data_IF_304501501724
#
_entry.id   IF_304501501724
#
_cell.length_a   1.000
_cell.length_b   1.000
_cell.length_c   1.000
_cell.angle_alpha   90.00
_cell.angle_beta   90.00
_cell.angle_gamma   90.00
#
_symmetry.space_group_name_H-M   'P 1'
#
loop_
_entity.id
_entity.type
_entity.pdbx_description
1 polymer ?
#
# COMPACT_ATOMS: atom_id res chain seq x y z
N UNK A 1 9.64 -15.66 -37.72
CA UNK A 1 10.67 -16.77 -37.09
C UNK A 1 9.66 -16.12 -35.45
N UNK A 2 9.97 -17.54 -34.63
CA UNK A 2 9.19 -17.45 -33.29
C UNK A 2 10.93 -17.74 -32.36
N UNK A 3 10.44 -16.76 -31.70
CA UNK A 3 11.94 -16.33 -31.01
C UNK A 3 11.95 -16.79 -29.38
N UNK A 4 10.49 -17.47 -29.22
CA UNK A 4 10.77 -18.27 -27.45
C UNK A 4 9.39 -18.73 -27.54
N UNK A 5 9.53 -19.91 -26.68
CA UNK A 5 8.41 -20.78 -26.35
C UNK A 5 8.34 -20.96 -24.71
N UNK A 6 7.64 -20.92 -24.32
CA UNK A 6 6.89 -20.86 -23.04
C UNK A 6 5.98 -21.51 -22.30
N UNK A 7 6.28 -22.52 -21.54
CA UNK A 7 4.85 -23.53 -20.50
C UNK A 7 4.79 -23.26 -19.46
N UNK A 8 3.68 -23.21 -18.76
CA UNK A 8 3.46 -22.38 -17.26
C UNK A 8 2.24 -22.66 -17.24
N UNK A 9 2.05 -23.20 -15.73
CA UNK A 9 0.76 -23.61 -15.67
C UNK A 9 -0.18 -22.85 -15.12
N UNK A 10 -0.13 -21.36 -15.89
CA UNK A 10 -0.88 -20.66 -16.45
C UNK A 10 -0.42 -19.26 -17.71
N UNK A 11 -1.41 -19.23 -18.18
CA UNK A 11 -1.49 -18.34 -19.53
C UNK A 11 -0.19 -17.74 -19.00
N UNK A 12 -0.30 -16.66 -18.05
CA UNK A 12 0.86 -15.76 -17.44
C UNK A 12 1.84 -15.99 -16.94
N UNK A 13 2.48 -17.04 -16.70
CA UNK A 13 3.64 -17.95 -16.78
C UNK A 13 4.26 -17.93 -18.13
N UNK A 14 3.47 -18.95 -18.90
CA UNK A 14 3.92 -19.31 -19.86
C UNK A 14 4.30 -18.09 -20.52
N UNK A 15 3.84 -16.87 -20.72
CA UNK A 15 3.84 -16.11 -21.50
C UNK A 15 5.25 -15.22 -20.68
N UNK A 16 5.29 -15.40 -19.35
CA UNK A 16 6.84 -14.88 -18.73
C UNK A 16 7.62 -15.69 -19.17
N UNK A 17 7.45 -16.86 -19.23
CA UNK A 17 8.76 -17.66 -19.47
C UNK A 17 9.14 -17.36 -21.06
N UNK A 18 8.55 -17.67 -22.01
CA UNK A 18 8.06 -17.58 -23.72
C UNK A 18 9.26 -16.09 -23.63
N UNK A 19 8.80 -15.20 -22.72
CA UNK A 19 9.63 -13.87 -23.06
C UNK A 19 10.78 -14.11 -22.45
N UNK A 20 11.13 -14.20 -21.19
CA UNK A 20 12.44 -15.21 -20.56
C UNK A 20 13.21 -15.15 -21.56
N UNK A 21 12.78 -16.60 -22.95
CA UNK A 21 13.96 -17.15 -23.53
C UNK A 21 13.98 -16.49 -24.67
N UNK A 22 12.80 -15.53 -24.92
CA UNK A 22 13.20 -14.81 -26.16
C UNK A 22 14.24 -13.45 -25.54
N UNK A 23 14.32 -13.16 -24.66
CA UNK A 23 15.60 -12.14 -24.05
C UNK A 23 16.41 -12.84 -24.20
N UNK A 24 17.12 -14.14 -23.47
CA UNK A 24 17.96 -14.99 -23.79
C UNK A 24 18.49 -15.26 -24.68
N UNK A 25 17.59 -15.03 -25.99
CA UNK A 25 17.87 -15.54 -27.41
C UNK A 25 18.62 -13.82 -28.20
N UNK A 26 18.26 -12.76 -28.26
CA UNK A 26 18.60 -11.83 -28.64
C UNK A 26 19.37 -10.73 -27.82
N UNK A 27 19.39 -11.07 -26.49
CA UNK A 27 20.46 -10.24 -25.41
C UNK A 27 21.12 -11.24 -24.26
N UNK A 28 22.16 -11.78 -24.92
CA UNK A 28 23.22 -13.15 -24.11
C UNK A 28 23.89 -12.30 -23.20
N UNK A 29 23.68 -11.78 -23.33
CA UNK A 29 24.51 -10.00 -21.48
C UNK A 29 23.63 -10.37 -20.56
N UNK A 30 22.15 -10.46 -20.84
CA UNK A 30 21.21 -9.94 -19.87
C UNK A 30 21.11 -11.92 -19.00
N UNK A 31 21.60 -13.04 -19.96
CA UNK A 31 22.10 -14.60 -19.27
C UNK A 31 22.58 -14.37 -18.10
N UNK A 32 23.69 -13.53 -17.48
CA UNK A 32 24.35 -13.64 -16.54
C UNK A 32 23.91 -12.24 -15.50
N UNK A 33 22.60 -11.22 -16.01
CA UNK A 33 22.38 -10.39 -14.68
C UNK A 33 21.04 -11.21 -14.13
N UNK A 34 20.62 -12.07 -14.86
CA UNK A 34 19.37 -12.97 -14.66
C UNK A 34 20.10 -14.11 -14.03
N UNK A 35 20.79 -14.77 -13.91
CA UNK A 35 21.27 -15.36 -13.11
C UNK A 35 22.22 -15.27 -12.27
N UNK A 36 22.91 -14.26 -12.04
CA UNK A 36 23.91 -13.28 -11.10
C UNK A 36 22.50 -12.44 -10.27
N UNK A 37 21.53 -12.19 -10.86
CA UNK A 37 20.43 -11.33 -10.44
C UNK A 37 19.66 -12.83 -8.98
N UNK A 38 19.74 -13.91 -9.43
CA UNK A 38 18.80 -14.92 -9.06
C UNK A 38 19.59 -15.18 -7.68
N UNK A 39 21.10 -15.17 -7.89
CA UNK A 39 22.11 -15.29 -6.59
C UNK A 39 21.88 -14.66 -5.67
N UNK A 40 21.35 -13.18 -5.86
CA UNK A 40 21.27 -11.86 -5.17
C UNK A 40 19.60 -11.39 -5.08
N UNK A 41 18.57 -12.68 -5.36
CA UNK A 41 17.63 -12.48 -5.42
C UNK A 41 16.83 -13.50 -4.16
N UNK A 42 17.70 -14.26 -4.05
CA UNK A 42 17.05 -15.46 -2.86
C UNK A 42 16.56 -14.46 -1.69
N UNK A 43 16.17 -13.02 -1.82
CA UNK A 43 15.63 -12.34 -1.28
C UNK A 43 13.87 -12.40 -1.69
N UNK A 44 13.63 -13.34 -1.42
CA UNK A 44 11.95 -13.20 -1.90
C UNK A 44 11.11 -11.76 -1.11
N UNK A 45 10.26 -11.16 -1.66
CA UNK A 45 9.53 -10.22 -2.02
C UNK A 45 9.43 -9.81 -0.54
N UNK A 46 9.70 -10.01 0.66
CA UNK A 46 9.62 -10.12 1.77
C UNK A 46 10.84 -10.00 2.68
N UNK A 47 12.08 -9.97 2.44
CA UNK A 47 13.10 -9.70 2.83
C UNK A 47 13.87 -8.85 2.91
N UNK A 48 13.89 -7.43 2.75
CA UNK A 48 14.68 -6.79 2.28
C UNK A 48 14.23 -5.11 2.07
N UNK A 49 12.93 -4.67 2.16
CA UNK A 49 12.37 -3.66 1.77
C UNK A 49 12.11 -2.30 2.60
N UNK A 50 12.77 -3.07 3.82
CA UNK A 50 12.60 -1.72 4.88
C UNK A 50 14.01 -0.74 4.53
N UNK A 51 14.99 -1.05 3.88
CA UNK A 51 16.14 -0.68 3.86
C UNK A 51 15.74 0.79 2.54
N UNK A 52 14.56 0.46 1.55
CA UNK A 52 14.70 1.60 0.96
C UNK A 52 13.82 2.65 1.19
N UNK A 53 12.66 2.61 2.20
CA UNK A 53 11.53 3.56 3.23
C UNK A 53 12.82 4.71 3.68
N UNK A 54 14.09 4.20 4.23
CA UNK A 54 14.38 5.26 5.10
C UNK A 54 15.09 7.12 3.58
N UNK A 55 15.23 6.00 3.24
CA UNK A 55 15.52 7.34 1.57
C UNK A 55 13.79 8.58 1.49
N UNK A 56 12.69 8.00 2.37
CA UNK A 56 11.52 8.55 2.19
C UNK A 56 11.76 9.58 3.02
N UNK A 57 12.16 9.39 4.28
CA UNK A 57 12.51 9.60 5.50
C UNK A 57 12.88 11.54 5.64
N UNK A 58 13.60 12.01 4.64
CA UNK A 58 14.29 12.83 4.49
C UNK A 58 12.75 13.75 3.62
N UNK A 59 12.50 12.72 2.55
CA UNK A 59 11.46 13.95 1.45
C UNK A 59 10.00 14.26 2.24
N UNK A 60 9.69 15.69 2.49
CA UNK A 60 8.45 16.06 2.60
C UNK A 60 6.91 15.65 1.94
N UNK A 61 6.17 15.84 2.26
CA UNK A 61 4.75 15.00 2.20
C UNK A 61 4.70 16.08 0.95
N UNK A 62 4.60 17.33 0.76
CA UNK A 62 4.49 18.28 0.01
C UNK A 62 5.41 18.55 -1.09
N UNK A 63 6.11 17.55 -1.39
CA UNK A 63 7.50 17.77 -2.47
C UNK A 63 6.91 17.26 -3.76
N UNK A 64 7.06 17.84 -4.94
CA UNK A 64 6.51 17.58 -5.97
C UNK A 64 7.49 16.46 -6.96
N UNK A 65 8.17 16.34 -6.11
CA UNK A 65 9.04 14.85 -6.76
C UNK A 65 8.45 13.25 -6.36
N UNK A 66 7.55 13.26 -5.26
CA UNK A 66 7.14 12.25 -4.64
C UNK A 66 6.27 11.52 -5.50
N UNK A 67 5.72 11.99 -6.73
CA UNK A 67 4.74 10.84 -7.56
C UNK A 67 5.71 10.41 -8.21
N UNK A 68 6.40 11.11 -8.76
CA UNK A 68 7.58 10.69 -9.84
C UNK A 68 8.27 8.86 -8.87
N UNK A 69 8.47 9.69 -7.52
CA UNK A 69 9.63 8.55 -7.05
C UNK A 69 8.98 7.40 -6.13
N UNK A 70 7.67 7.89 -6.21
CA UNK A 70 6.62 6.51 -6.01
C UNK A 70 6.79 5.42 -7.27
N UNK A 71 6.08 6.16 -8.63
CA UNK A 71 6.31 5.40 -9.37
C UNK A 71 7.62 4.67 -9.97
N UNK A 72 9.01 5.32 -9.43
CA UNK A 72 9.99 4.41 -9.63
C UNK A 72 9.91 3.41 -8.82
N UNK A 73 10.05 3.23 -7.06
CA UNK A 73 10.13 2.80 -6.41
C UNK A 73 9.14 1.67 -6.01
N UNK A 74 8.10 1.84 -7.19
CA UNK A 74 6.95 1.17 -6.99
C UNK A 74 6.06 1.40 -5.89
N UNK A 75 6.03 2.32 -5.38
CA UNK A 75 5.04 2.89 -4.34
C UNK A 75 3.57 3.42 -4.23
N UNK A 76 2.97 3.41 -3.78
CA UNK A 76 1.27 3.62 -4.28
C UNK A 76 2.07 5.56 -4.43
N UNK A 77 1.07 5.63 -5.81
CA UNK A 77 0.60 7.15 -5.45
C UNK A 77 0.38 7.96 -4.62
N UNK A 78 0.22 9.08 -4.44
CA UNK A 78 -0.09 9.91 -3.07
C UNK A 78 -1.70 9.67 -3.02
N UNK A 79 -2.26 9.74 -4.19
CA UNK A 79 -3.79 9.47 -4.33
C UNK A 79 -4.24 8.52 -4.22
N UNK A 80 -3.40 7.04 -3.88
CA UNK A 80 -3.67 6.09 -3.45
C UNK A 80 -3.33 6.12 -2.07
N UNK A 81 -2.91 6.87 -1.62
CA UNK A 81 -2.18 6.61 0.08
C UNK A 81 -3.47 7.26 0.13
N UNK A 82 -4.01 8.52 0.02
CA UNK A 82 -4.97 8.91 0.46
C UNK A 82 -6.14 8.52 0.69
N UNK A 83 -6.78 7.89 -0.60
CA UNK A 83 -7.76 6.61 -0.51
C UNK A 83 -7.72 5.61 0.75
N UNK A 84 -6.54 5.11 0.40
CA UNK A 84 -6.27 3.92 1.87
C UNK A 84 -6.34 4.68 3.35
N UNK A 85 -5.77 6.03 3.53
CA UNK A 85 -6.10 6.47 5.07
C UNK A 85 -7.85 6.96 5.36
N UNK A 86 -8.53 7.18 3.55
CA UNK A 86 -9.95 7.71 4.33
C UNK A 86 -10.86 6.31 4.55
N UNK A 87 -10.31 5.26 3.69
CA UNK A 87 -10.95 3.72 4.01
C UNK A 87 -10.78 3.07 5.01
N UNK A 88 -9.37 2.89 5.72
CA UNK A 88 -8.77 2.93 6.88
C UNK A 88 -9.46 3.67 8.50
N UNK A 89 -9.42 5.05 8.18
CA UNK A 89 -9.86 5.99 9.48
C UNK A 89 -11.19 6.15 9.56
N UNK A 90 -12.07 6.19 8.36
CA UNK A 90 -13.54 6.45 8.16
C UNK A 90 -14.44 5.49 7.75
N UNK A 91 -14.03 4.44 7.51
CA UNK A 91 -15.03 3.22 6.86
C UNK A 91 -15.37 3.58 6.08
N UNK A 92 -15.26 2.97 4.58
CA UNK A 92 -15.47 3.62 2.96
C UNK A 92 -17.17 2.35 3.22
N UNK A 93 -18.07 3.73 2.77
CA UNK A 93 -19.43 3.03 1.90
C UNK A 93 -19.38 4.13 0.58
N UNK A 94 -18.67 5.48 0.82
CA UNK A 94 -18.61 6.46 -0.59
C UNK A 94 -17.37 7.13 -0.69
N UNK A 95 -17.04 7.15 -1.71
CA UNK A 95 -15.61 8.01 -1.83
C UNK A 95 -15.95 9.67 -1.83
N UNK A 96 -16.30 9.94 -0.79
CA UNK A 96 -16.37 11.46 -0.61
C UNK A 96 -15.01 12.60 -1.07
N UNK A 97 -14.16 11.66 -1.97
CA UNK A 97 -13.38 13.00 -2.94
C UNK A 97 -13.93 13.63 -4.02
N UNK A 98 -14.36 14.57 -3.80
CA UNK A 98 -14.75 15.89 -4.99
C UNK A 98 -13.57 16.35 -5.64
N UNK A 99 -13.31 16.54 -7.16
CA UNK A 99 -12.59 17.22 -7.32
C UNK A 99 -12.96 17.82 -8.56
N UNK A 100 -12.60 19.65 -8.80
CA UNK A 100 -12.80 19.87 -10.02
C UNK A 100 -11.45 20.88 -10.76
N UNK A 101 -11.57 20.51 -12.08
CA UNK A 101 -10.63 21.53 -12.78
C UNK A 101 -11.19 22.61 -13.32
N UNK A 102 -10.51 23.56 -12.90
CA UNK A 102 -10.44 25.27 -13.22
C UNK A 102 -9.65 25.93 -14.22
N UNK A 103 -10.56 26.22 -15.30
CA UNK A 103 -9.41 27.17 -15.94
C UNK A 103 -9.36 28.62 -16.14
N UNK A 104 -7.68 28.66 -15.14
CA UNK A 104 -8.06 30.56 -15.54
C UNK A 104 -7.69 30.93 -16.21
N UNK A 105 -7.71 32.76 -15.95
CA UNK A 105 -7.06 33.77 -17.05
C UNK A 105 -5.72 33.20 -17.30
N UNK A 106 -5.38 33.32 -18.50
CA UNK A 106 -3.91 33.22 -18.79
C UNK A 106 -3.46 31.39 -18.90
N UNK A 107 -4.14 30.60 -19.28
CA UNK A 107 -4.20 29.62 -19.60
C UNK A 107 -3.40 28.56 -18.21
N UNK A 108 -3.60 29.00 -16.93
CA UNK A 108 -3.03 28.13 -15.99
C UNK A 108 -4.10 28.06 -15.22
N UNK A 109 -4.08 26.34 -15.03
CA UNK A 109 -4.88 25.42 -14.78
C UNK A 109 -4.74 25.08 -13.14
N UNK A 110 -5.75 25.34 -12.56
CA UNK A 110 -6.19 25.06 -11.30
C UNK A 110 -7.05 23.86 -11.06
N UNK A 111 -6.77 23.24 -9.88
CA UNK A 111 -7.57 21.52 -9.79
C UNK A 111 -7.96 21.98 -8.01
N UNK A 112 -9.10 21.85 -8.04
CA UNK A 112 -9.59 21.76 -6.44
C UNK A 112 -9.73 20.28 -6.58
N UNK A 113 -9.76 19.93 -5.00
CA UNK A 113 -10.09 18.79 -4.36
C UNK A 113 -10.52 18.71 -2.75
N UNK A 114 -12.10 18.52 -2.66
CA UNK A 114 -12.38 18.89 -1.87
C UNK A 114 -12.65 17.05 -0.99
N UNK A 115 -12.44 16.82 0.15
CA UNK A 115 -11.96 16.05 0.80
C UNK A 115 -12.98 16.42 2.53
N UNK A 116 -14.38 15.97 2.76
CA UNK A 116 -15.02 15.94 3.78
C UNK A 116 -14.50 18.01 4.11
N UNK A 117 -14.42 17.80 4.88
CA UNK A 117 -14.08 19.86 5.48
C UNK A 117 -13.05 20.49 5.11
N UNK A 118 -11.85 19.26 4.04
CA UNK A 118 -10.64 19.84 3.13
C UNK A 118 -10.88 19.76 2.25
N UNK A 119 -10.93 21.41 1.71
CA UNK A 119 -10.75 21.91 0.29
C UNK A 119 -9.10 22.29 -0.01
N UNK A 120 -8.95 21.96 -0.90
CA UNK A 120 -7.42 22.32 -1.43
C UNK A 120 -7.54 23.02 -2.85
N UNK A 121 -6.96 24.17 -3.31
CA UNK A 121 -7.01 24.58 -4.39
C UNK A 121 -5.18 24.76 -4.78
N UNK A 122 -4.96 23.59 -5.72
CA UNK A 122 -3.74 23.21 -6.58
C UNK A 122 -3.44 24.06 -8.25
N UNK A 123 -2.51 25.09 -8.48
CA UNK A 123 -1.83 25.27 -9.51
C UNK A 123 -1.59 23.60 -10.22
N UNK A 124 -2.22 23.15 -11.89
CA UNK A 124 -1.30 22.16 -12.07
C UNK A 124 -1.25 22.43 -13.53
N UNK A 125 0.15 21.49 -14.22
CA UNK A 125 0.00 21.65 -15.73
C UNK A 125 -1.33 20.89 -16.38
N UNK A 126 -1.44 19.61 -15.68
CA UNK A 126 -2.49 18.39 -15.83
C UNK A 126 -2.92 17.98 -15.05
N UNK A 127 -4.09 17.23 -15.34
CA UNK A 127 -4.95 16.60 -14.39
C UNK A 127 -4.40 15.68 -13.25
N UNK A 128 -3.45 14.90 -13.88
CA UNK A 128 -2.57 14.10 -13.16
C UNK A 128 -1.89 14.38 -12.08
N UNK A 129 -1.24 15.79 -12.65
CA UNK A 129 -0.36 15.94 -11.50
C UNK A 129 -1.21 16.71 -10.79
N UNK A 130 -2.23 17.81 -11.07
CA UNK A 130 -3.29 18.39 -9.74
C UNK A 130 -3.49 17.60 -8.89
N UNK A 131 -4.15 15.93 -9.52
CA UNK A 131 -4.66 15.18 -8.75
C UNK A 131 -3.74 14.51 -7.83
N UNK A 132 -2.37 14.50 -7.81
CA UNK A 132 -1.23 14.07 -6.84
C UNK A 132 -1.06 15.42 -5.92
N UNK A 133 -0.77 16.21 -6.04
CA UNK A 133 -0.66 17.52 -5.45
C UNK A 133 -1.48 18.06 -4.55
N UNK A 134 -2.70 17.49 -5.16
CA UNK A 134 -4.17 17.76 -4.12
C UNK A 134 -3.68 17.06 -3.31
N UNK A 135 -3.39 15.73 -3.68
CA UNK A 135 -3.97 14.71 -2.61
C UNK A 135 -2.79 14.79 -1.36
N UNK A 136 -1.28 15.39 -1.65
CA UNK A 136 -0.56 15.77 -0.66
C UNK A 136 -0.58 16.53 -0.08
N UNK A 137 -1.42 17.67 -0.52
CA UNK A 137 -1.73 19.12 0.73
C UNK A 137 -2.83 18.37 1.48
N UNK A 138 -4.04 17.53 0.78
CA UNK A 138 -4.66 17.03 2.10
C UNK A 138 -4.11 16.35 3.15
N UNK A 139 -3.56 15.36 2.38
CA UNK A 139 -2.72 14.20 3.24
C UNK A 139 -1.51 14.82 4.25
N UNK A 140 -1.56 16.25 4.25
CA UNK A 140 -0.58 16.93 5.34
C UNK A 140 -1.42 17.40 5.60
N UNK A 141 -2.56 17.82 5.35
CA UNK A 141 -3.52 18.46 6.51
C UNK A 141 -4.52 17.72 7.17
N UNK A 142 -4.35 16.42 7.15
CA UNK A 142 -4.97 15.36 7.50
C UNK A 142 -4.12 14.76 8.84
N UNK A 143 -2.45 14.86 8.58
CA UNK A 143 -1.72 14.55 9.41
C UNK A 143 -0.60 15.80 9.83
N UNK A 144 -1.14 16.84 10.15
CA UNK A 144 -0.10 17.93 10.56
C UNK A 144 0.74 17.55 11.38
N UNK A 145 1.11 16.78 12.30
CA UNK A 145 2.25 16.10 12.88
C UNK A 145 3.26 15.00 12.11
N UNK A 146 3.40 14.95 10.56
CA UNK A 146 4.39 13.98 9.78
C UNK A 146 4.28 14.96 9.13
N UNK A 147 5.81 14.96 9.18
CA UNK A 147 5.80 15.95 7.85
C UNK A 147 6.77 15.10 6.74
N UNK A 148 7.35 13.70 7.08
CA UNK A 148 7.72 12.55 5.90
C UNK A 148 6.74 12.15 5.13
N UNK A 149 7.54 11.68 3.76
CA UNK A 149 6.59 10.88 2.84
C UNK A 149 7.10 9.36 3.71
N UNK A 150 7.74 8.96 4.33
CA UNK A 150 8.37 7.39 4.59
C UNK A 150 7.88 7.06 5.58
N UNK A 151 7.12 8.28 7.00
CA UNK A 151 6.11 7.89 7.62
C UNK A 151 4.72 7.47 7.32
N UNK A 152 4.45 8.44 6.15
CA UNK A 152 3.40 8.02 5.74
C UNK A 152 3.16 6.71 4.77
N UNK A 153 4.07 6.13 4.11
CA UNK A 153 4.00 5.00 3.62
C UNK A 153 4.70 3.79 4.40
N UNK A 154 4.96 3.76 5.75
CA UNK A 154 4.89 2.97 7.10
C UNK A 154 3.63 2.92 7.03
N UNK A 155 2.70 3.60 7.40
CA UNK A 155 1.43 3.92 8.22
C UNK A 155 0.61 3.29 6.89
N UNK A 156 0.39 3.87 5.73
CA UNK A 156 -0.66 3.59 4.58
C UNK A 156 0.02 2.90 3.05
N UNK A 157 1.00 3.10 3.45
CA UNK A 157 2.19 2.25 1.82
C UNK A 157 1.80 0.71 1.91
N UNK A 158 2.52 -0.05 0.30
CA UNK A 158 2.31 -1.03 0.03
C UNK A 158 2.37 -2.28 1.59
N UNK A 159 3.40 -1.75 2.23
CA UNK A 159 3.53 -2.65 3.13
C UNK A 159 2.68 -2.70 4.46
N UNK A 160 2.44 -1.59 4.81
CA UNK A 160 1.01 -1.25 5.87
C UNK A 160 -0.32 -2.43 6.03
N UNK A 161 -0.49 -2.41 4.00
CA UNK A 161 -1.82 -2.95 3.67
C UNK A 161 -1.23 -4.49 3.52
N UNK A 162 -1.81 -5.57 4.75
CA UNK A 162 -2.01 -6.68 4.43
C UNK A 162 -2.24 -7.00 3.20
N UNK A 163 -1.96 -6.75 2.06
CA UNK A 163 -2.64 -6.73 0.32
C UNK A 163 -3.63 -7.59 0.51
N UNK A 164 -4.88 -6.94 -0.02
CA UNK A 164 -6.12 -7.46 -0.46
C UNK A 164 -5.47 -9.12 -1.54
N UNK A 165 -4.37 -8.68 -2.10
CA UNK A 165 -3.94 -10.25 -2.60
C UNK A 165 -3.14 -11.25 -1.78
N UNK A 166 -2.45 -10.78 -0.35
CA UNK A 166 -2.20 -11.66 0.48
C UNK A 166 -2.86 -12.32 1.01
N UNK A 167 -4.21 -11.47 1.50
CA UNK A 167 -5.30 -12.19 2.17
C UNK A 167 -5.83 -12.83 1.15
N UNK A 168 -6.18 -13.06 0.11
CA UNK A 168 -6.58 -13.67 -0.77
C UNK A 168 -5.77 -14.95 -1.16
N UNK A 169 -4.50 -14.76 -1.29
CA UNK A 169 -3.87 -15.64 -1.26
C UNK A 169 -3.15 -16.82 -0.12
N UNK A 170 -3.83 -16.33 1.15
CA UNK A 170 -3.78 -16.80 2.73
C UNK A 170 -5.31 -17.81 2.21
N UNK A 171 -6.83 -16.96 1.77
CA UNK A 171 -7.48 -17.35 1.67
C UNK A 171 -7.76 -18.82 0.75
N UNK A 172 -6.49 -18.39 -0.10
CA UNK A 172 -6.74 -19.90 -1.77
C UNK A 172 -5.92 -20.91 -1.25
N UNK A 173 -4.89 -20.14 0.29
CA UNK A 173 -4.14 -21.35 0.72
C UNK A 173 -5.23 -22.25 1.64
N UNK A 174 -5.98 -21.85 2.38
CA UNK A 174 -6.79 -22.97 3.25
C UNK A 174 -7.62 -23.56 1.88
N UNK A 175 -8.31 -23.14 1.31
CA UNK A 175 -8.93 -23.45 0.42
C UNK A 175 -8.25 -24.91 -0.66
N UNK A 176 -6.67 -25.14 -0.99
CA UNK A 176 -6.13 -25.93 -1.10
C UNK A 176 -5.73 -27.07 -0.04
N UNK A 177 -5.53 -26.11 1.26
CA UNK A 177 -5.27 -27.46 2.62
C UNK A 177 -7.30 -28.09 2.41
N UNK A 178 -7.89 -27.75 2.76
CA UNK A 178 -9.35 -28.24 2.18
C UNK A 178 -9.58 -29.36 1.28
N UNK A 179 -8.94 -29.19 -0.14
CA UNK A 179 -9.07 -29.76 -0.75
C UNK A 179 -8.07 -30.92 -0.92
N UNK A 180 -6.93 -31.11 0.36
CA UNK A 180 -6.00 -31.89 0.56
C UNK A 180 -6.76 -32.93 1.52
N UNK A 181 -7.95 -32.88 1.99
CA UNK A 181 -8.34 -33.98 3.01
C UNK A 181 -9.02 -35.26 2.19
N UNK A 182 -7.97 -36.31 2.94
CA UNK A 182 -8.77 -37.73 2.81
C UNK A 182 -10.58 -37.42 3.07
N UNK A 183 -11.07 -37.99 2.32
CA UNK A 183 -12.61 -38.42 2.21
C UNK A 183 -12.93 -39.26 3.69
N UNK A 184 -13.26 -38.82 4.57
CA UNK A 184 -13.55 -39.58 5.98
C UNK A 184 -12.66 -39.27 7.07
N UNK A 185 -11.65 -39.13 6.56
CA UNK A 185 -10.43 -38.19 7.70
C UNK A 185 -9.93 -36.99 7.84
N UNK A 186 -10.24 -36.22 9.49
CA UNK A 186 -9.75 -35.37 10.32
C UNK A 186 -8.83 -34.60 8.89
N UNK A 187 -8.80 -33.49 9.10
CA UNK A 187 -7.64 -32.66 7.76
C UNK A 187 -6.39 -32.00 8.98
N UNK A 188 -5.79 -32.91 9.20
CA UNK A 188 -4.07 -32.66 10.37
C UNK A 188 -3.90 -31.25 9.23
N UNK A 189 -3.92 -31.16 8.20
CA UNK A 189 -3.10 -29.62 7.51
C UNK A 189 -3.70 -28.71 7.52
N UNK A 190 -5.28 -28.38 8.21
CA UNK A 190 -5.83 -26.92 8.53
C UNK A 190 -5.57 -27.33 9.89
N UNK A 191 -5.49 -28.28 10.84
CA UNK A 191 -5.65 -28.10 12.02
C UNK A 191 -3.81 -27.62 12.68
N UNK A 192 -2.95 -28.21 11.78
CA UNK A 192 -1.43 -27.58 12.31
C UNK A 192 -1.49 -26.28 11.56
N UNK A 193 -2.04 -25.73 10.58
CA UNK A 193 -2.19 -24.35 10.23
C UNK A 193 -2.69 -23.71 10.91
N UNK A 194 -4.08 -23.92 11.55
CA UNK A 194 -4.96 -23.29 13.28
C UNK A 194 -3.53 -23.24 14.00
N UNK A 195 -2.73 -24.72 14.54
CA UNK A 195 -2.31 -24.29 15.54
C UNK A 195 -1.24 -23.32 15.59
N UNK A 196 -0.06 -23.07 14.15
CA UNK A 196 0.53 -22.50 13.70
C UNK A 196 0.31 -20.67 13.85
N UNK A 197 -0.70 -20.69 13.58
CA UNK A 197 -1.48 -18.79 13.53
C UNK A 197 -2.20 -18.75 14.85
N UNK A 198 -2.85 -20.13 16.11
CA UNK A 198 -2.89 -19.72 17.33
C UNK A 198 -1.75 -19.09 17.85
N UNK A 199 -0.32 -19.96 17.68
CA UNK A 199 0.63 -20.20 18.56
C UNK A 199 1.23 -18.43 18.05
N UNK A 200 0.90 -17.64 16.94
CA UNK A 200 1.68 -16.59 16.61
C UNK A 200 0.68 -14.95 17.45
N UNK A 201 -0.78 -15.50 17.26
CA UNK A 201 -1.65 -14.57 18.00
C UNK A 201 -1.51 -14.44 19.78
N UNK A 202 -0.71 -15.73 20.05
CA UNK A 202 -0.32 -15.78 21.51
C UNK A 202 0.49 -14.79 21.59
N UNK A 203 1.80 -14.89 21.31
CA UNK A 203 3.11 -14.43 20.47
C UNK A 203 2.48 -12.75 20.59
N UNK A 204 1.74 -12.48 19.92
CA UNK A 204 1.48 -10.81 19.48
C UNK A 204 0.25 -10.39 21.05
N UNK A 205 -0.63 -11.27 21.27
CA UNK A 205 -1.30 -10.71 22.38
C UNK A 205 -0.38 -10.16 23.49
N UNK A 206 0.77 -10.79 24.14
CA UNK A 206 1.83 -11.67 24.84
C UNK A 206 2.47 -10.35 24.86
N UNK A 207 3.04 -9.48 23.61
CA UNK A 207 3.78 -8.71 23.42
C UNK A 207 3.13 -7.05 23.62
N UNK A 208 1.58 -7.65 23.58
CA UNK A 208 0.69 -6.30 23.45
C UNK A 208 0.74 -6.48 25.06
N UNK A 209 1.67 -5.10 26.01
CA UNK A 209 1.36 -5.47 27.48
C UNK A 209 0.64 -4.15 27.45
N UNK A 210 -0.62 -4.08 28.30
CA UNK A 210 -1.09 -2.82 28.45
C UNK A 210 -0.75 -1.68 29.08
N UNK A 211 -0.15 -0.94 28.60
CA UNK A 211 0.53 0.27 29.61
C UNK A 211 -0.28 0.90 30.74
N UNK A 212 -1.65 0.94 30.85
CA UNK A 212 -2.02 1.11 31.72
C UNK A 212 -3.66 1.48 31.53
N UNK A 213 -4.83 1.42 32.48
CA UNK A 213 -5.76 2.34 31.67
C UNK A 213 -5.35 4.11 32.08
N UNK A 214 -5.42 4.80 31.00
CA UNK A 214 -5.97 6.06 31.08
C UNK A 214 -6.84 6.63 32.33
N UNK A 215 -6.55 7.66 32.97
CA UNK A 215 -7.55 7.86 33.61
C UNK A 215 -7.34 9.39 33.64
N UNK A 216 -7.98 10.13 33.05
CA UNK A 216 -7.84 11.43 32.71
C UNK A 216 -8.16 12.30 34.24
N UNK A 217 -7.76 13.62 34.38
CA UNK A 217 -7.79 14.32 35.34
C UNK A 217 -8.91 14.81 35.18
N UNK A 218 -9.90 15.80 36.69
CA UNK A 218 -10.89 15.55 36.74
C UNK A 218 -11.61 16.64 35.60
N UNK A 219 -10.33 17.48 35.38
CA UNK A 219 -10.63 18.94 35.07
C UNK A 219 -10.81 18.92 32.80
N UNK A 220 -10.80 17.82 32.33
CA UNK A 220 -10.13 17.29 31.33
C UNK A 220 -11.33 16.48 30.89
N UNK A 221 -12.56 17.41 30.15
CA UNK A 221 -13.53 16.85 29.71
C UNK A 221 -12.93 16.26 27.93
N UNK A 222 -13.06 14.80 28.26
CA UNK A 222 -12.68 13.82 27.20
C UNK A 222 -13.62 13.91 25.47
N UNK A 223 -12.78 14.77 24.23
CA UNK A 223 -13.77 15.10 23.42
C UNK A 223 -14.99 14.05 23.40
N UNK A 224 -16.60 13.71 23.92
CA UNK A 224 -17.38 12.52 23.08
C UNK A 224 -17.45 12.22 22.32
N UNK A 225 -16.79 12.98 21.25
CA UNK A 225 -17.79 12.68 20.12
C UNK A 225 -16.24 11.84 18.65
N UNK A 226 -16.71 11.29 18.30
CA UNK A 226 -15.88 9.40 17.37
C UNK A 226 -14.77 10.45 16.68
N UNK A 227 -13.84 10.18 16.76
CA UNK A 227 -12.66 10.99 15.52
C UNK A 227 -12.80 9.78 14.11
N UNK A 228 -13.70 9.31 13.82
CA UNK A 228 -14.30 8.60 12.82
C UNK A 228 -14.69 9.25 11.85
N UNK A 229 -15.08 10.79 11.81
CA UNK A 229 -16.37 11.52 11.35
C UNK A 229 -15.59 12.39 11.05
N UNK A 230 -15.35 12.60 9.27
CA UNK A 230 -14.60 13.18 8.69
C UNK A 230 -15.61 14.99 8.79
N UNK A 231 -16.39 15.28 9.51
CA UNK A 231 -17.00 16.29 9.85
C UNK A 231 -16.63 16.81 11.02
N UNK A 232 -15.70 16.40 12.04
CA UNK A 232 -15.64 16.80 13.11
C UNK A 232 -14.14 17.28 13.47
N UNK A 233 -13.28 16.41 12.76
CA UNK A 233 -11.91 16.89 12.94
C UNK A 233 -11.70 18.87 12.56
N UNK A 234 -11.98 19.93 13.09
CA UNK A 234 -11.51 21.25 13.48
C UNK A 234 -10.48 21.17 13.55
N UNK A 235 -9.01 22.35 12.55
CA UNK A 235 -7.60 22.28 12.94
C UNK A 235 -7.85 23.91 13.38
#
# INVERSE_FOLDING_TARGET
MQYGSGVGSSKKAAKAEAAKATLEVLIPEMKETIINGASNSSRGPSGNRDIDLSFFDEVKIEDPRVPELCAKTSEPSPYAILLTCLQRNYGLGDKHVQYELNTLKHQKNEFTMTVGKHTVHVPCKNKRDGKQKAAQAILQALHPHIWSWGSLLRLYGSHSLKSIKEKKQEEQQITLLQSKAAVNAPNYAILEKLRQEMLKLREWTQAVQPIGKFIPPDDVSLPSISGADLHNLDI
#
